data_IF_027539886895
#
_entry.id   IF_027539886895
#
_cell.length_a   1.000
_cell.length_b   1.000
_cell.length_c   1.000
_cell.angle_alpha   90.00
_cell.angle_beta   90.00
_cell.angle_gamma   90.00
#
_symmetry.space_group_name_H-M   'P 1'
#
loop_
_entity.id
_entity.type
_entity.pdbx_description
1 polymer ?
#
# COMPACT_ATOMS: atom_id res chain seq x y z
N UNK A 1 6.10 4.43 -14.95
CA UNK A 1 6.98 3.25 -14.96
C UNK A 1 7.55 2.86 -13.92
N UNK A 2 6.84 1.47 -13.42
CA UNK A 2 7.53 1.20 -12.33
C UNK A 2 8.38 -0.48 -12.51
N UNK A 3 8.24 -0.81 -14.05
CA UNK A 3 8.46 -2.25 -14.34
C UNK A 3 9.84 -2.43 -13.69
N UNK A 4 11.12 -1.54 -14.01
CA UNK A 4 12.25 -2.11 -12.92
C UNK A 4 12.31 -1.63 -12.09
N UNK A 5 11.59 -0.94 -10.86
CA UNK A 5 11.91 -0.72 -9.61
C UNK A 5 11.63 -1.71 -8.70
N UNK A 6 12.94 -2.27 -8.01
CA UNK A 6 12.26 -2.91 -6.70
C UNK A 6 12.26 -2.24 -6.09
N UNK A 7 10.81 -2.19 -4.92
CA UNK A 7 10.00 -2.05 -3.80
C UNK A 7 10.26 -2.75 -3.08
N UNK A 8 10.70 -1.84 -1.77
CA UNK A 8 10.62 -2.46 -0.38
C UNK A 8 9.36 -1.52 0.55
N UNK A 9 8.34 -2.28 1.25
CA UNK A 9 6.95 -2.57 1.94
C UNK A 9 7.33 -1.93 3.41
N UNK A 10 7.33 -1.13 4.03
CA UNK A 10 7.47 -0.91 5.52
C UNK A 10 6.19 -0.69 5.60
N UNK A 11 5.17 -1.58 6.59
CA UNK A 11 4.83 -1.00 7.40
C UNK A 11 4.58 -1.06 8.82
N UNK A 12 4.00 0.30 9.26
CA UNK A 12 4.90 0.36 10.95
C UNK A 12 3.20 0.43 11.62
N UNK A 13 3.25 0.43 12.98
CA UNK A 13 2.10 1.25 13.47
C UNK A 13 3.04 2.81 13.71
N UNK A 14 1.73 4.01 14.20
CA UNK A 14 1.85 5.00 14.45
C UNK A 14 2.38 5.20 16.16
N UNK A 15 3.96 5.85 16.47
CA UNK A 15 4.02 6.19 17.58
C UNK A 15 3.50 7.92 18.05
N UNK A 16 2.93 8.22 17.47
CA UNK A 16 1.92 9.51 16.97
C UNK A 16 1.23 9.43 17.66
N UNK A 17 0.03 8.86 16.75
CA UNK A 17 -1.06 8.79 17.16
C UNK A 17 -1.97 7.19 17.51
N UNK A 18 -2.52 6.76 18.32
CA UNK A 18 -3.36 5.66 18.90
C UNK A 18 -4.26 4.91 17.47
N UNK A 19 -3.73 3.62 17.41
CA UNK A 19 -4.54 2.64 16.70
C UNK A 19 -4.32 3.21 15.61
N UNK A 20 -3.32 4.01 14.98
CA UNK A 20 -2.91 4.37 13.81
C UNK A 20 -1.65 3.78 13.22
N UNK A 21 -1.20 3.67 11.50
CA UNK A 21 -0.29 2.90 11.01
C UNK A 21 0.36 4.11 10.37
N UNK A 22 1.63 3.91 9.68
CA UNK A 22 2.15 4.37 8.56
C UNK A 22 2.52 3.48 7.78
N UNK A 23 2.75 3.47 6.49
CA UNK A 23 3.05 2.96 5.27
C UNK A 23 4.65 3.70 4.60
N UNK A 24 5.75 3.00 4.19
CA UNK A 24 6.60 3.87 3.44
C UNK A 24 6.55 2.58 2.27
N UNK A 25 6.13 3.22 1.30
CA UNK A 25 6.99 2.19 -0.18
C UNK A 25 8.32 3.23 -0.84
N UNK A 26 9.27 2.76 -0.43
CA UNK A 26 10.53 2.85 -1.03
C UNK A 26 10.82 2.49 -2.22
N UNK A 27 11.88 3.28 -3.48
CA UNK A 27 11.90 2.55 -4.49
C UNK A 27 13.03 3.40 -5.24
N UNK A 28 13.68 2.96 -5.90
CA UNK A 28 14.78 3.49 -6.83
C UNK A 28 14.41 4.88 -7.09
N UNK A 29 13.44 5.37 -7.68
CA UNK A 29 13.10 7.01 -7.98
C UNK A 29 12.48 7.73 -6.87
N UNK A 30 11.70 7.27 -6.08
CA UNK A 30 10.69 8.29 -5.54
C UNK A 30 9.76 7.53 -4.18
N UNK A 31 9.88 7.97 -2.98
CA UNK A 31 9.48 6.73 -1.84
C UNK A 31 7.92 7.81 -1.75
N UNK A 32 7.39 6.91 -1.28
CA UNK A 32 5.75 6.98 -1.14
C UNK A 32 5.71 7.15 0.34
N UNK A 33 5.29 8.12 1.24
CA UNK A 33 4.60 7.98 2.41
C UNK A 33 3.59 8.39 3.25
N UNK A 34 3.02 7.52 4.06
CA UNK A 34 1.78 7.46 4.31
C UNK A 34 1.66 7.71 5.45
N UNK A 35 1.48 8.45 6.55
CA UNK A 35 1.37 8.37 7.89
C UNK A 35 0.21 8.92 8.70
N UNK A 36 0.20 8.05 9.51
CA UNK A 36 -0.45 7.80 10.66
C UNK A 36 -2.25 7.73 9.88
N UNK A 37 -2.34 6.51 9.16
CA UNK A 37 -3.29 6.41 8.72
C UNK A 37 -4.89 5.20 9.64
N UNK A 38 -5.54 5.79 9.55
CA UNK A 38 -6.50 4.60 10.64
C UNK A 38 -7.29 4.19 9.38
N UNK A 39 -8.07 2.76 9.71
CA UNK A 39 -8.40 1.35 9.23
C UNK A 39 -9.72 2.29 9.31
N UNK A 40 -10.57 2.10 8.07
CA UNK A 40 -11.51 2.42 7.29
C UNK A 40 -12.17 4.08 7.57
N UNK A 41 -10.94 4.70 7.23
CA UNK A 41 -10.69 6.35 7.19
C UNK A 41 -10.32 6.41 5.69
N UNK A 42 -10.51 7.79 5.42
CA UNK A 42 -9.88 8.01 4.04
C UNK A 42 -8.99 8.98 4.49
N UNK A 43 -7.81 9.37 3.75
CA UNK A 43 -6.91 10.34 4.06
C UNK A 43 -6.41 10.40 2.22
N UNK A 44 -5.61 11.68 2.30
CA UNK A 44 -4.83 12.00 0.91
C UNK A 44 -3.35 12.36 1.26
N UNK A 45 -3.21 11.09 0.23
CA UNK A 45 -1.49 11.03 -0.10
C UNK A 45 -0.98 11.14 -1.32
N UNK A 46 0.17 11.56 -1.96
CA UNK A 46 0.97 11.51 -2.45
C UNK A 46 0.81 10.08 -3.83
N UNK A 47 0.11 9.53 -4.99
CA UNK A 47 1.11 8.11 -5.44
C UNK A 47 1.80 7.99 -5.81
N UNK A 48 2.29 6.63 -6.83
CA UNK A 48 3.94 6.78 -7.09
C UNK A 48 3.93 7.58 -8.81
N UNK A 49 2.25 7.56 -9.06
CA UNK A 49 2.53 8.54 -10.73
C UNK A 49 2.44 9.84 -10.27
N UNK A 50 2.82 10.39 -8.90
CA UNK A 50 2.47 11.71 -8.53
C UNK A 50 1.16 12.92 -8.60
N UNK A 51 0.36 12.11 -8.76
CA UNK A 51 -1.04 12.55 -7.62
C UNK A 51 -1.52 12.35 -6.66
N UNK A 52 -2.41 13.11 -6.41
CA UNK A 52 -3.26 13.08 -4.84
C UNK A 52 -3.60 12.19 -5.10
N UNK A 53 -4.01 11.03 -4.15
CA UNK A 53 -4.81 9.85 -4.29
C UNK A 53 -5.57 9.72 -2.94
N UNK A 54 -7.36 9.94 -2.65
CA UNK A 54 -7.92 9.54 -1.65
C UNK A 54 -7.83 7.65 -1.37
N UNK A 55 -6.95 7.81 -0.12
CA UNK A 55 -6.85 6.36 0.20
C UNK A 55 -7.48 5.84 1.27
N UNK A 56 -7.86 4.56 1.11
CA UNK A 56 -8.71 3.76 2.18
C UNK A 56 -7.86 2.78 2.66
N UNK A 57 -7.85 2.21 3.92
CA UNK A 57 -6.98 0.37 4.34
C UNK A 57 -8.52 0.60 4.85
N UNK A 58 -8.95 -1.09 4.37
CA UNK A 58 -9.74 -1.56 5.30
C UNK A 58 -8.92 -3.31 5.59
N UNK A 59 -9.10 -3.70 6.85
CA UNK A 59 -8.76 -5.55 6.97
C UNK A 59 -10.16 -5.84 7.09
N UNK A 60 -9.80 -7.11 6.57
CA UNK A 60 -10.82 -8.21 6.63
C UNK A 60 -10.82 -9.10 7.59
N UNK A 61 -11.14 -9.34 8.63
CA UNK A 61 -10.49 -10.77 9.58
C UNK A 61 -10.51 -12.02 9.32
N UNK A 62 -11.77 -12.32 8.30
CA UNK A 62 -12.51 -13.16 7.88
C UNK A 62 -11.48 -14.36 6.46
N UNK A 63 -10.95 -13.18 6.26
CA UNK A 63 -10.51 -13.30 5.01
C UNK A 63 -8.29 -13.14 5.07
N UNK A 64 -8.20 -12.48 6.29
CA UNK A 64 -7.20 -11.78 7.14
C UNK A 64 -6.36 -10.85 6.12
N UNK A 65 -7.11 -10.07 5.09
CA UNK A 65 -6.54 -9.52 4.03
C UNK A 65 -6.86 -7.59 4.33
N UNK A 66 -5.67 -7.26 4.25
CA UNK A 66 -5.80 -5.42 4.09
C UNK A 66 -6.10 -5.28 2.57
N UNK A 67 -7.40 -4.27 2.40
CA UNK A 67 -7.52 -3.67 1.22
C UNK A 67 -7.37 -2.34 1.11
N UNK A 68 -6.53 -2.00 0.69
CA UNK A 68 -6.08 -0.77 0.14
C UNK A 68 -7.04 0.18 -1.19
N UNK A 69 -7.78 1.15 -1.14
CA UNK A 69 -8.32 1.87 -2.22
C UNK A 69 -7.53 3.05 -2.32
N UNK A 70 -7.38 3.44 -3.85
CA UNK A 70 -6.74 4.43 -4.29
C UNK A 70 -7.58 5.08 -5.64
N UNK A 71 -8.23 6.38 -5.03
CA UNK A 71 -9.42 7.00 -5.41
C UNK A 71 -8.36 8.46 -6.08
N UNK A 72 -8.19 8.97 -7.19
CA UNK A 72 -7.72 9.95 -7.75
C UNK A 72 -8.50 11.25 -7.39
N UNK A 73 -8.11 12.28 -6.68
CA UNK A 73 -8.39 13.29 -6.66
C UNK A 73 -8.51 14.21 -7.21
N UNK A 74 -8.15 14.14 -8.58
CA UNK A 74 -8.63 15.00 -9.80
C UNK A 74 -8.96 14.51 -10.51
N UNK A 75 -9.88 13.42 -10.18
CA UNK A 75 -10.73 12.92 -11.11
C UNK A 75 -11.77 11.99 -11.04
N UNK A 76 -12.79 12.73 -11.08
CA UNK A 76 -14.75 12.69 -10.46
C UNK A 76 -15.10 10.76 -10.97
N UNK A 77 -14.48 10.62 -12.09
CA UNK A 77 -14.77 9.08 -12.70
C UNK A 77 -14.21 8.36 -12.43
N UNK A 78 -13.06 8.45 -11.69
CA UNK A 78 -12.22 7.41 -11.50
C UNK A 78 -12.81 6.54 -10.68
N UNK A 79 -12.84 5.01 -10.91
CA UNK A 79 -13.29 3.86 -10.84
C UNK A 79 -12.66 3.57 -9.32
N UNK A 80 -11.16 3.71 -9.12
CA UNK A 80 -10.82 3.81 -8.11
C UNK A 80 -9.91 2.00 -8.33
N UNK A 81 -8.06 2.09 -7.86
CA UNK A 81 -7.43 1.29 -8.09
C UNK A 81 -7.62 0.08 -6.98
N UNK A 82 -8.01 -1.17 -7.00
CA UNK A 82 -7.93 -1.63 -5.43
C UNK A 82 -6.19 -3.36 -5.40
N UNK A 83 -6.06 -2.67 -4.09
CA UNK A 83 -4.71 -3.66 -4.07
C UNK A 83 -5.37 -4.43 -2.41
N UNK A 84 -5.40 -5.75 -2.31
CA UNK A 84 -5.03 -6.76 -2.08
C UNK A 84 -4.02 -7.19 -1.21
N UNK A 85 -3.67 -7.56 -0.11
CA UNK A 85 -2.59 -7.62 0.69
C UNK A 85 -2.81 -9.21 1.67
N UNK A 86 -1.93 -10.09 1.46
CA UNK A 86 -1.70 -10.87 2.17
C UNK A 86 -1.29 -11.77 2.70
N UNK A 87 -1.03 -11.72 3.91
CA UNK A 87 0.21 -12.49 4.43
C UNK A 87 0.45 -14.13 4.76
N UNK A 88 1.10 -15.01 3.71
CA UNK A 88 1.33 -16.43 4.31
C UNK A 88 2.94 -16.79 4.85
N UNK A 89 3.10 -16.73 5.86
CA UNK A 89 4.78 -16.92 6.33
C UNK A 89 5.44 -15.36 6.23
N UNK A 90 6.60 -15.98 5.68
CA UNK A 90 7.68 -14.77 5.42
C UNK A 90 7.18 -13.89 3.91
N UNK A 91 5.88 -14.26 3.09
CA UNK A 91 6.07 -13.63 2.01
C UNK A 91 4.62 -12.76 2.31
N UNK A 92 4.84 -11.73 1.44
CA UNK A 92 3.66 -10.29 1.62
C UNK A 92 2.95 -10.78 0.46
N UNK A 93 1.99 -11.17 -0.38
CA UNK A 93 0.98 -11.06 -1.58
C UNK A 93 0.34 -9.89 -1.74
N UNK A 94 0.86 -9.13 -2.79
CA UNK A 94 -0.16 -7.70 -3.30
C UNK A 94 -0.49 -8.35 -4.55
N UNK A 95 -2.34 -8.76 -4.66
CA UNK A 95 -3.12 -8.38 -5.67
C UNK A 95 -3.35 -7.39 -5.77
N UNK A 96 -3.25 -6.75 -7.43
CA UNK A 96 -3.66 -5.65 -8.18
C UNK A 96 -4.82 -5.62 -8.68
N UNK A 97 -6.05 -5.11 -8.92
CA UNK A 97 -7.07 -5.35 -10.10
C UNK A 97 -7.42 -4.44 -10.47
N UNK A 98 -7.84 -3.89 -12.08
CA UNK A 98 -8.12 -3.28 -12.71
C UNK A 98 -8.67 -3.42 -14.04
N UNK A 99 -10.38 -3.68 -13.59
CA UNK A 99 -11.46 -4.49 -14.79
C UNK A 99 -10.60 -5.68 -14.92
N UNK A 100 -10.10 -5.79 -16.16
CA UNK A 100 -10.00 -7.54 -16.85
C UNK A 100 -8.17 -7.47 -16.48
N UNK A 101 -7.58 -6.87 -16.09
CA UNK A 101 -6.13 -6.67 -15.87
C UNK A 101 -5.72 -6.86 -14.23
N UNK A 102 -5.07 -8.21 -13.93
CA UNK A 102 -4.83 -7.68 -13.06
C UNK A 102 -3.39 -8.51 -12.66
N UNK A 103 -2.42 -8.16 -11.72
CA UNK A 103 -1.32 -8.31 -11.55
C UNK A 103 -0.69 -9.16 -9.92
N UNK A 104 -0.23 -9.51 -9.96
CA UNK A 104 0.31 -10.09 -8.46
C UNK A 104 1.85 -9.78 -8.10
N UNK A 105 2.63 -8.94 -7.23
CA UNK A 105 3.87 -8.90 -6.25
C UNK A 105 3.66 -9.84 -5.36
N UNK A 106 5.08 -10.51 -5.22
CA UNK A 106 5.30 -11.09 -4.17
C UNK A 106 6.37 -10.60 -3.45
N UNK A 107 6.21 -9.87 -1.82
CA UNK A 107 7.33 -9.60 -1.04
C UNK A 107 7.76 -10.37 -0.49
N UNK A 108 9.30 -10.55 -0.12
CA UNK A 108 9.56 -11.55 0.78
C UNK A 108 9.96 -10.71 2.38
N UNK A 109 9.83 -11.18 3.51
CA UNK A 109 9.94 -10.27 4.66
C UNK A 109 11.34 -10.20 4.49
N UNK A 110 12.07 -9.06 4.97
CA UNK A 110 13.49 -8.39 5.46
C UNK A 110 13.80 -8.78 6.50
N UNK A 111 14.59 -9.89 6.66
CA UNK A 111 15.28 -10.18 8.28
C UNK A 111 15.85 -9.84 8.35
N UNK A 112 15.65 -8.83 10.23
CA UNK A 112 16.28 -7.75 10.89
C UNK A 112 17.97 -8.06 10.35
N UNK A 113 18.54 -8.96 9.77
CA UNK A 113 20.17 -8.86 9.62
C UNK A 113 20.95 -8.45 8.23
N UNK A 114 20.27 -8.02 7.99
CA UNK A 114 21.17 -6.65 6.38
C UNK A 114 20.56 -5.07 7.05
N UNK A 115 21.48 -4.50 7.63
CA UNK A 115 21.41 -3.46 7.15
C UNK A 115 23.20 -3.21 7.08
N UNK A 116 23.52 -3.85 5.78
CA UNK A 116 25.13 -3.20 5.44
C UNK A 116 25.19 -2.34 4.89
#
# INVERSE_FOLDING_TARGET
>A
MISFASITKVFSHSDEIKDAYNLCNQSSKKDTIYKNWKLKEEFQAEGFDGKMHKIKFDFDPVTESLKETHIRADDLNDRGETYTYTVDGDILLLSMANEKVSCKRYFVRQSSGQQQ
#
